data_IF_117789038031
#
_entry.id   IF_117789038031
#
_cell.length_a   1.000
_cell.length_b   1.000
_cell.length_c   1.000
_cell.angle_alpha   90.00
_cell.angle_beta   90.00
_cell.angle_gamma   90.00
#
_symmetry.space_group_name_H-M   'P 1'
#
loop_
_entity.id
_entity.type
_entity.pdbx_description
1 polymer ?
#
# COMPACT_ATOMS: atom_id res chain seq x y z
N UNK A 1 55.16 42.65 25.01
CA UNK A 1 55.81 40.63 24.17
C UNK A 1 55.16 39.82 24.73
N UNK A 2 55.38 39.66 26.32
CA UNK A 2 54.59 38.12 26.61
C UNK A 2 53.50 37.70 25.83
N UNK A 3 52.50 38.88 26.17
CA UNK A 3 51.15 38.26 26.03
C UNK A 3 50.88 37.79 24.61
N UNK A 4 51.07 38.15 23.31
CA UNK A 4 51.26 38.05 21.96
C UNK A 4 50.89 36.66 21.49
N UNK A 5 52.84 36.29 22.69
CA UNK A 5 53.54 34.81 22.30
C UNK A 5 52.31 33.53 22.97
N UNK A 6 51.70 34.47 24.10
CA UNK A 6 50.36 33.12 24.28
C UNK A 6 48.95 32.72 23.09
N UNK A 7 48.73 34.04 22.56
CA UNK A 7 47.56 34.43 21.38
C UNK A 7 47.92 33.43 20.30
N UNK A 8 49.28 33.10 19.90
CA UNK A 8 49.31 32.94 18.49
C UNK A 8 49.43 31.12 18.87
N UNK A 9 49.71 29.92 20.08
CA UNK A 9 49.43 28.96 19.94
C UNK A 9 47.77 28.52 20.32
N UNK A 10 47.28 29.44 20.65
CA UNK A 10 45.71 29.44 21.34
C UNK A 10 45.00 29.47 19.86
N UNK A 11 45.21 30.35 18.94
CA UNK A 11 44.64 31.22 17.91
C UNK A 11 44.50 29.45 16.75
N UNK A 12 45.74 28.72 16.75
CA UNK A 12 45.92 27.60 16.02
C UNK A 12 45.45 26.51 16.15
N UNK A 13 45.01 25.82 17.60
CA UNK A 13 44.21 24.90 17.74
C UNK A 13 43.26 24.95 17.79
N UNK A 14 42.27 26.06 17.66
CA UNK A 14 41.34 26.55 17.46
C UNK A 14 40.92 26.54 16.04
N UNK A 15 41.60 26.17 14.63
CA UNK A 15 41.46 25.77 13.74
C UNK A 15 41.39 24.29 13.05
N UNK A 16 41.78 23.44 14.14
CA UNK A 16 41.44 22.17 13.77
C UNK A 16 40.21 21.45 14.80
N UNK A 17 38.75 21.98 14.44
CA UNK A 17 37.59 21.38 14.96
C UNK A 17 37.10 20.76 13.31
N UNK A 18 36.72 19.83 13.95
CA UNK A 18 36.20 18.26 13.17
C UNK A 18 34.43 18.35 13.52
N UNK A 19 33.45 19.18 12.94
CA UNK A 19 31.85 18.39 13.67
C UNK A 19 32.06 17.27 13.26
N UNK A 20 31.67 16.48 14.27
CA UNK A 20 30.60 15.06 14.66
C UNK A 20 29.32 15.57 13.79
N UNK A 21 29.39 14.71 12.67
CA UNK A 21 28.08 14.37 12.23
C UNK A 21 27.59 13.28 12.69
N UNK A 22 26.27 13.73 12.89
CA UNK A 22 25.50 12.32 14.04
C UNK A 22 24.74 11.76 12.52
N UNK A 23 24.51 10.76 12.38
CA UNK A 23 23.88 9.73 11.46
C UNK A 23 22.91 9.09 12.11
N UNK A 24 21.58 9.42 12.31
CA UNK A 24 20.64 8.99 12.62
C UNK A 24 20.36 7.67 11.60
N UNK A 25 20.22 6.71 11.77
CA UNK A 25 20.27 4.95 11.14
C UNK A 25 18.73 4.68 11.56
N UNK A 26 17.91 5.28 10.47
CA UNK A 26 16.24 5.35 10.24
C UNK A 26 16.50 3.64 10.41
N UNK A 27 15.89 3.17 11.60
CA UNK A 27 15.58 1.78 11.74
C UNK A 27 14.34 2.07 11.43
N UNK A 28 13.93 1.05 9.66
CA UNK A 28 12.72 0.93 9.23
C UNK A 28 12.23 -0.20 9.90
N UNK A 29 11.31 -0.49 11.27
CA UNK A 29 10.32 -1.33 10.93
C UNK A 29 9.84 -1.87 10.06
N UNK A 30 10.18 -2.69 9.50
CA UNK A 30 8.85 -3.47 8.59
C UNK A 30 7.65 -4.33 9.16
N UNK A 31 6.70 -3.60 9.44
CA UNK A 31 5.54 -3.70 9.81
C UNK A 31 5.21 -5.36 9.08
N UNK A 32 5.10 -6.32 9.79
CA UNK A 32 4.76 -7.27 9.20
C UNK A 32 3.34 -7.32 9.62
N UNK A 33 3.01 -7.01 8.11
CA UNK A 33 1.23 -6.67 8.38
C UNK A 33 1.08 -7.86 7.62
N UNK A 34 0.24 -8.88 8.06
CA UNK A 34 -0.13 -10.41 7.78
C UNK A 34 -1.26 -9.65 6.51
N UNK A 35 -0.88 -9.66 5.56
CA UNK A 35 -1.76 -8.93 4.54
C UNK A 35 -2.39 -10.46 4.33
N UNK A 36 -3.76 -10.23 4.63
CA UNK A 36 -4.75 -11.41 4.27
C UNK A 36 -4.80 -11.65 2.49
N UNK A 37 -4.75 -12.01 2.24
CA UNK A 37 -4.53 -12.77 0.66
C UNK A 37 -5.69 -12.84 0.06
N UNK A 38 -6.41 -11.39 -0.73
CA UNK A 38 -8.06 -11.32 -1.13
C UNK A 38 -7.79 -12.25 -2.32
N UNK A 39 -8.63 -12.93 -2.67
CA UNK A 39 -9.13 -14.11 -3.53
C UNK A 39 -10.36 -13.84 -3.76
N UNK A 40 -10.30 -13.67 -5.58
CA UNK A 40 -11.43 -13.75 -6.36
C UNK A 40 -11.33 -14.64 -7.49
N UNK A 41 -12.36 -15.74 -7.65
CA UNK A 41 -13.14 -16.05 -8.43
C UNK A 41 -14.30 -16.15 -8.82
N UNK A 42 -14.43 -16.41 -10.00
CA UNK A 42 -16.14 -16.60 -10.78
C UNK A 42 -16.40 -18.30 -11.43
N UNK A 43 -17.59 -18.54 -10.91
CA UNK A 43 -17.88 -19.74 -11.50
C UNK A 43 -19.21 -19.41 -12.36
N UNK A 44 -19.47 -19.13 -13.77
CA UNK A 44 -20.78 -19.06 -14.45
C UNK A 44 -21.06 -17.75 -14.08
N UNK A 45 -21.89 -17.49 -13.79
CA UNK A 45 -22.42 -16.25 -12.38
C UNK A 45 -22.01 -15.79 -11.05
N UNK A 46 -21.66 -16.48 -10.60
CA UNK A 46 -21.27 -16.39 -8.95
C UNK A 46 -19.89 -16.17 -9.20
N UNK A 47 -19.97 -14.87 -7.95
CA UNK A 47 -18.62 -14.37 -7.61
C UNK A 47 -18.26 -14.58 -6.43
N UNK A 48 -16.90 -15.47 -6.04
CA UNK A 48 -16.99 -15.61 -4.78
C UNK A 48 -15.52 -15.00 -4.46
N UNK A 49 -15.46 -14.57 -3.34
CA UNK A 49 -14.33 -13.03 -2.66
C UNK A 49 -13.81 -14.01 -1.33
N UNK A 50 -13.00 -13.75 -1.23
CA UNK A 50 -12.17 -14.72 0.21
C UNK A 50 -11.36 -13.26 1.04
N UNK A 51 -10.94 -13.15 1.99
CA UNK A 51 -9.89 -12.61 2.22
C UNK A 51 -10.19 -10.86 2.50
N UNK A 52 -11.47 -10.98 2.00
CA UNK A 52 -12.11 -8.96 1.52
C UNK A 52 -12.84 -8.26 2.91
N UNK A 53 -13.03 -9.07 4.01
CA UNK A 53 -14.01 -8.33 4.98
C UNK A 53 -13.61 -6.94 5.21
N UNK A 54 -15.11 -6.49 5.05
CA UNK A 54 -14.97 -5.12 5.42
C UNK A 54 -14.47 -4.24 4.17
N UNK A 55 -14.14 -4.68 3.14
CA UNK A 55 -13.69 -4.38 1.89
C UNK A 55 -14.84 -3.87 0.85
N UNK A 56 -14.70 -2.72 -0.28
CA UNK A 56 -15.95 -2.43 -1.10
C UNK A 56 -14.99 -3.20 -2.67
N UNK A 57 -16.54 -3.79 -2.25
CA UNK A 57 -15.78 -4.88 -3.66
C UNK A 57 -16.82 -3.94 -4.70
N UNK A 58 -16.60 -3.97 -6.12
CA UNK A 58 -16.57 -2.52 -7.38
C UNK A 58 -16.54 -3.41 -8.05
N UNK A 59 -17.74 -3.84 -9.25
CA UNK A 59 -17.46 -4.37 -10.48
C UNK A 59 -18.09 -2.86 -11.41
N UNK A 60 -17.19 -3.14 -12.74
CA UNK A 60 -17.18 -2.09 -13.77
C UNK A 60 -17.08 -2.68 -15.14
N UNK A 61 -18.02 -2.26 -16.39
CA UNK A 61 -17.90 -2.74 -17.69
C UNK A 61 -16.61 -2.14 -18.43
N UNK A 62 -16.43 -2.58 -19.81
CA UNK A 62 -15.10 -2.29 -20.37
C UNK A 62 -14.92 -0.82 -20.36
N UNK A 63 -16.06 0.14 -20.60
CA UNK A 63 -15.96 1.28 -20.66
C UNK A 63 -15.65 2.25 -19.23
N UNK A 64 -15.45 1.72 -17.95
CA UNK A 64 -15.03 1.67 -16.96
C UNK A 64 -16.23 2.51 -15.85
N UNK A 65 -17.68 1.87 -16.53
CA UNK A 65 -19.02 2.32 -15.68
C UNK A 65 -18.97 1.52 -14.65
N UNK A 66 -18.93 2.20 -13.32
CA UNK A 66 -19.45 0.94 -11.96
C UNK A 66 -21.24 0.79 -12.65
N UNK A 67 -21.20 -0.62 -12.44
CA UNK A 67 -22.08 -1.55 -12.60
C UNK A 67 -23.13 -2.07 -11.28
N UNK A 68 -21.81 -2.26 -10.30
CA UNK A 68 -22.39 -2.60 -8.83
C UNK A 68 -20.96 -2.32 -7.79
N UNK A 69 -21.68 -1.84 -6.66
CA UNK A 69 -21.06 -1.54 -5.46
C UNK A 69 -21.51 -2.29 -4.29
N UNK A 70 -21.00 -2.99 -3.66
CA UNK A 70 -20.94 -3.79 -1.87
C UNK A 70 -20.02 -3.78 -1.10
N UNK A 71 -20.21 -3.50 0.18
CA UNK A 71 -19.64 -3.86 0.85
C UNK A 71 -19.34 -5.47 1.17
N UNK A 72 -18.14 -5.87 1.09
CA UNK A 72 -18.06 -7.23 1.80
C UNK A 72 -18.64 -7.54 3.11
N UNK A 73 -18.92 -8.76 3.53
CA UNK A 73 -19.39 -8.87 5.12
C UNK A 73 -19.44 -9.99 5.27
N UNK A 74 -17.64 -10.47 5.75
CA UNK A 74 -17.28 -11.63 5.76
C UNK A 74 -15.92 -12.11 5.45
N UNK A 75 -15.30 -13.43 6.08
CA UNK A 75 -14.06 -13.81 5.38
C UNK A 75 -14.12 -14.26 3.83
N UNK A 76 -15.63 -15.37 3.46
CA UNK A 76 -16.12 -15.96 2.81
C UNK A 76 -17.48 -15.45 2.17
N UNK A 77 -17.86 -14.56 0.67
CA UNK A 77 -18.82 -13.92 0.21
C UNK A 77 -18.94 -15.04 -1.08
N UNK A 78 -19.91 -14.66 -1.45
CA UNK A 78 -20.58 -15.11 -2.75
C UNK A 78 -21.35 -14.08 -2.91
N UNK A 79 -21.89 -13.74 -4.33
CA UNK A 79 -22.71 -12.80 -4.52
C UNK A 79 -23.26 -13.51 -6.22
N UNK A 80 -24.29 -13.61 -5.93
CA UNK A 80 -24.77 -13.84 -7.56
C UNK A 80 -24.86 -12.15 -8.29
N UNK A 81 -23.95 -12.68 -9.49
CA UNK A 81 -24.19 -11.50 -10.78
C UNK A 81 -25.07 -11.55 -11.67
N UNK A 82 -26.34 -10.92 -12.03
CA UNK A 82 -27.45 -10.27 -12.75
C UNK A 82 -26.69 -9.41 -13.68
N UNK A 83 -25.68 -9.71 -14.40
CA UNK A 83 -24.68 -8.88 -15.31
C UNK A 83 -25.53 -9.83 -16.54
N UNK A 84 -25.00 -8.64 -17.54
CA UNK A 84 -25.20 -9.58 -19.17
C UNK A 84 -23.67 -10.06 -19.76
N UNK A 85 -23.50 -10.95 -20.45
CA UNK A 85 -23.02 -11.83 -21.17
C UNK A 85 -21.63 -10.69 -21.51
N UNK A 86 -20.68 -10.91 -20.92
CA UNK A 86 -19.70 -9.63 -21.33
C UNK A 86 -18.19 -9.89 -20.40
N UNK A 87 -17.55 -8.97 -20.43
CA UNK A 87 -16.39 -8.82 -19.69
C UNK A 87 -16.08 -7.80 -18.97
N UNK A 88 -16.39 -7.66 -17.48
CA UNK A 88 -15.74 -7.42 -16.26
C UNK A 88 -14.88 -6.96 -15.87
N UNK A 89 -14.37 -5.95 -14.75
CA UNK A 89 -13.59 -5.97 -13.80
C UNK A 89 -13.88 -5.87 -12.61
N UNK A 90 -13.52 -6.35 -11.95
CA UNK A 90 -13.61 -6.86 -10.13
C UNK A 90 -12.77 -6.04 -10.25
N UNK A 91 -12.81 -5.33 -8.72
CA UNK A 91 -12.01 -4.23 -7.91
C UNK A 91 -12.55 -4.75 -6.39
N UNK A 92 -11.63 -4.91 -5.74
CA UNK A 92 -11.91 -4.98 -3.84
C UNK A 92 -11.02 -4.08 -3.35
N UNK A 93 -11.14 -3.57 -2.43
CA UNK A 93 -9.90 -2.18 -1.25
C UNK A 93 -9.58 -1.80 -2.39
N UNK A 94 -9.96 -1.14 -3.42
CA UNK A 94 -8.83 0.15 -4.04
C UNK A 94 -8.15 -0.46 -4.83
N UNK A 95 -7.51 -1.67 -4.51
CA UNK A 95 -6.05 -2.53 -4.94
C UNK A 95 -5.97 -3.65 -5.90
N UNK A 96 -6.69 -4.48 -5.20
CA UNK A 96 -6.98 -5.91 -5.79
C UNK A 96 -8.02 -6.20 -6.91
N UNK A 97 -7.93 -5.96 -8.31
CA UNK A 97 -8.49 -5.84 -9.28
C UNK A 97 -8.45 -7.41 -10.18
N UNK A 98 -9.49 -7.85 -11.01
CA UNK A 98 -9.48 -9.14 -12.18
C UNK A 98 -10.43 -8.94 -12.95
N UNK A 99 -10.24 -9.10 -14.47
CA UNK A 99 -10.95 -9.41 -15.30
C UNK A 99 -11.66 -10.87 -15.43
N UNK A 100 -12.95 -10.42 -15.27
CA UNK A 100 -13.88 -11.73 -15.41
C UNK A 100 -14.56 -11.56 -16.82
N UNK A 101 -15.24 -12.93 -17.04
CA UNK A 101 -16.00 -12.97 -18.26
C UNK A 101 -17.02 -13.76 -18.31
N UNK A 102 -18.48 -13.47 -17.82
CA UNK A 102 -19.92 -13.46 -17.78
C UNK A 102 -20.16 -14.21 -19.38
N UNK A 103 -20.60 -15.84 -19.34
CA UNK A 103 -20.62 -16.77 -20.27
C UNK A 103 -22.08 -16.63 -20.81
#
# INVERSE_FOLDING_TARGET
>A
MARILLIIPFVLVMLFTVPAVSRTNMAVEIIDTEFQEITISVKASTLHVTGANGLMLNIYNVAGVRVMSVKVTGQDCRYELNLPKGCYIVQVGGKTTRKISIK
#
